data_IF_171811079607
#
_entry.id   IF_171811079607
#
_cell.length_a   1.000
_cell.length_b   1.000
_cell.length_c   1.000
_cell.angle_alpha   90.00
_cell.angle_beta   90.00
_cell.angle_gamma   90.00
#
_symmetry.space_group_name_H-M   'P 1'
#
loop_
_entity.id
_entity.type
_entity.pdbx_description
1 polymer ?
#
# COMPACT_ATOMS: atom_id res chain seq x y z
N UNK A 1 26.82 11.67 -13.84
CA UNK A 1 25.88 10.99 -13.15
C UNK A 1 24.77 12.83 -12.65
N UNK A 2 23.73 12.78 -13.46
CA UNK A 2 22.77 13.92 -12.88
C UNK A 2 22.45 13.78 -11.73
N UNK A 3 22.51 14.85 -10.99
CA UNK A 3 21.81 14.76 -9.44
C UNK A 3 20.59 14.93 -9.67
N UNK A 4 19.72 14.17 -9.18
CA UNK A 4 18.13 14.05 -9.62
C UNK A 4 16.91 15.08 -8.28
N UNK A 5 18.31 14.59 -7.46
CA UNK A 5 17.90 16.43 -6.66
C UNK A 5 17.94 17.55 -6.95
N UNK A 6 18.28 17.78 -8.19
CA UNK A 6 18.49 19.44 -8.77
C UNK A 6 17.32 19.62 -9.71
N UNK A 7 16.62 18.84 -10.32
CA UNK A 7 14.75 18.67 -11.18
C UNK A 7 14.04 19.13 -10.19
N UNK A 8 13.27 20.74 -10.61
CA UNK A 8 12.29 21.60 -10.10
C UNK A 8 11.09 20.70 -9.51
N UNK A 9 11.06 19.74 -10.23
CA UNK A 9 9.66 18.62 -9.83
C UNK A 9 10.10 17.26 -8.53
N UNK A 10 11.09 17.55 -7.92
CA UNK A 10 11.54 16.52 -7.26
C UNK A 10 11.70 17.15 -5.69
N UNK A 11 11.45 18.78 -5.64
CA UNK A 11 12.36 19.69 -4.55
C UNK A 11 11.26 19.99 -3.81
N UNK A 12 10.16 20.49 -4.79
CA UNK A 12 8.98 21.06 -4.24
C UNK A 12 7.94 19.84 -3.73
N UNK A 13 6.76 20.33 -2.82
CA UNK A 13 6.22 19.74 -2.16
C UNK A 13 5.06 19.06 -3.23
N UNK A 14 4.76 19.84 -4.03
CA UNK A 14 3.70 19.80 -5.44
C UNK A 14 4.23 19.03 -6.18
N UNK A 15 5.53 19.20 -6.80
CA UNK A 15 6.13 17.95 -7.75
C UNK A 15 6.36 16.53 -6.54
N UNK A 16 6.29 16.83 -5.63
CA UNK A 16 6.58 15.58 -5.01
C UNK A 16 5.20 14.74 -4.79
N UNK A 17 4.01 15.28 -4.69
CA UNK A 17 3.00 15.36 -4.47
C UNK A 17 2.74 14.36 -6.20
N UNK A 18 2.98 15.07 -7.54
CA UNK A 18 2.51 14.80 -8.89
C UNK A 18 3.44 13.73 -9.00
N UNK A 19 4.98 13.35 -8.77
CA UNK A 19 5.53 12.26 -8.90
C UNK A 19 5.27 10.80 -8.21
N UNK A 20 4.66 11.33 -7.18
CA UNK A 20 3.77 9.95 -6.36
C UNK A 20 2.87 9.70 -7.19
N UNK A 21 2.14 10.55 -7.26
CA UNK A 21 0.69 9.77 -8.08
C UNK A 21 0.88 8.73 -9.20
N UNK A 22 2.05 9.85 -10.00
CA UNK A 22 2.60 9.32 -11.33
C UNK A 22 2.60 7.87 -11.06
N UNK A 23 4.01 7.42 -10.06
CA UNK A 23 4.45 6.15 -9.64
C UNK A 23 3.51 5.43 -9.64
N UNK A 24 2.46 6.06 -8.35
CA UNK A 24 1.63 4.70 -8.14
C UNK A 24 0.76 4.42 -8.95
N UNK A 25 0.72 5.38 -10.04
CA UNK A 25 0.14 4.76 -11.63
C UNK A 25 0.67 3.88 -12.41
N UNK A 26 1.97 4.20 -12.10
CA UNK A 26 2.59 3.08 -12.96
C UNK A 26 2.90 1.89 -12.19
N UNK A 27 3.07 1.84 -10.83
CA UNK A 27 2.79 0.32 -10.13
C UNK A 27 1.83 -0.35 -10.20
N UNK A 28 0.37 0.60 -10.46
CA UNK A 28 -1.25 -0.34 -10.76
C UNK A 28 -1.13 -0.87 -12.37
N UNK A 29 -0.34 -0.90 -12.80
CA UNK A 29 -0.13 -1.18 -14.06
C UNK A 29 1.22 -2.35 -14.17
N UNK A 30 1.46 -2.90 -13.03
CA UNK A 30 2.12 -4.40 -13.01
C UNK A 30 0.81 -5.00 -12.24
N UNK A 31 1.41 -6.13 -13.51
CA UNK A 31 -0.04 -7.15 -13.22
C UNK A 31 1.03 -8.09 -11.95
N UNK A 32 0.18 -8.71 -11.48
CA UNK A 32 0.34 -9.54 -9.88
C UNK A 32 1.04 -10.55 -10.27
N UNK A 33 1.85 -10.99 -9.24
CA UNK A 33 2.52 -12.55 -10.00
C UNK A 33 0.90 -13.82 -9.53
N UNK A 34 1.47 -14.68 -10.84
CA UNK A 34 0.47 -15.40 -11.12
C UNK A 34 0.12 -16.35 -10.24
N UNK A 35 1.27 -16.97 -9.37
CA UNK A 35 1.29 -17.74 -8.39
C UNK A 35 0.26 -17.23 -7.08
N UNK A 36 -0.09 -16.32 -7.02
CA UNK A 36 -0.63 -15.39 -6.26
C UNK A 36 -2.03 -16.39 -6.41
N UNK A 37 -2.17 -15.27 -7.75
CA UNK A 37 -3.71 -16.03 -8.64
C UNK A 37 -4.08 -17.27 -8.62
N UNK A 38 -3.02 -18.08 -8.06
CA UNK A 38 -3.27 -19.46 -8.84
C UNK A 38 -3.93 -19.97 -7.16
N UNK A 39 -3.00 -19.49 -6.00
CA UNK A 39 -2.93 -19.13 -5.03
C UNK A 39 -4.55 -19.45 -4.45
N UNK A 40 -4.99 -18.18 -4.58
CA UNK A 40 -6.50 -17.17 -4.32
C UNK A 40 -7.28 -17.85 -4.86
N UNK A 41 -7.18 -18.75 -6.10
CA UNK A 41 -8.11 -19.38 -6.99
C UNK A 41 -8.37 -20.75 -6.56
N UNK A 42 -7.35 -21.91 -6.07
CA UNK A 42 -7.32 -22.80 -5.07
C UNK A 42 -8.50 -22.67 -3.97
N UNK A 43 -7.84 -21.68 -3.14
CA UNK A 43 -8.33 -21.45 -1.55
C UNK A 43 -9.66 -20.77 -1.68
N UNK A 44 -10.62 -20.12 -2.58
CA UNK A 44 -11.51 -19.10 -2.70
C UNK A 44 -11.84 -18.74 -1.27
N UNK A 45 -11.07 -17.92 -0.97
CA UNK A 45 -10.67 -17.23 0.54
C UNK A 45 -12.39 -16.23 0.38
N UNK A 46 -12.83 -15.96 1.35
CA UNK A 46 -14.16 -14.69 1.31
C UNK A 46 -13.37 -13.87 1.81
N UNK A 47 -12.15 -13.09 2.01
CA UNK A 47 -11.27 -12.27 2.55
C UNK A 47 -9.46 -12.59 2.57
N UNK A 48 -8.82 -11.63 2.12
CA UNK A 48 -7.90 -11.99 2.39
C UNK A 48 -6.90 -10.45 2.92
N UNK A 49 -6.38 -11.47 4.17
CA UNK A 49 -5.65 -10.31 5.07
C UNK A 49 -3.64 -10.46 5.08
N UNK A 50 -3.34 -9.28 5.20
CA UNK A 50 -2.27 -9.21 5.12
C UNK A 50 -1.42 -8.83 5.97
N UNK A 51 -0.27 -9.04 6.27
CA UNK A 51 1.04 -7.96 7.04
C UNK A 51 2.23 -8.95 6.50
N UNK A 52 3.68 -7.58 6.74
CA UNK A 52 3.60 -6.36 6.43
C UNK A 52 3.33 -5.72 5.08
N UNK A 53 2.66 -4.85 4.65
CA UNK A 53 2.22 -4.32 3.91
C UNK A 53 3.19 -2.78 3.57
N UNK A 54 3.86 -2.51 4.47
CA UNK A 54 4.53 -0.94 4.13
C UNK A 54 6.11 -0.96 4.26
N UNK A 55 6.25 -2.38 3.73
CA UNK A 55 7.73 -2.81 3.37
C UNK A 55 8.15 -2.59 2.31
N UNK A 56 9.19 -1.98 1.80
CA UNK A 56 10.00 -1.68 0.46
C UNK A 56 10.03 -2.90 -0.15
N UNK A 57 9.42 -2.88 -1.57
CA UNK A 57 9.57 -4.37 -2.61
C UNK A 57 8.35 -5.46 -2.09
N UNK A 58 7.67 -5.24 -0.87
CA UNK A 58 6.76 -6.32 -0.02
C UNK A 58 5.50 -7.23 -1.30
N UNK A 59 6.00 -7.86 -0.78
CA UNK A 59 5.28 -9.08 -2.10
C UNK A 59 3.83 -9.16 -1.81
N UNK A 60 3.36 -8.41 -0.39
CA UNK A 60 1.87 -8.63 0.01
C UNK A 60 0.96 -7.68 -0.98
N UNK A 61 1.72 -6.63 -1.83
CA UNK A 61 1.42 -5.88 -2.54
C UNK A 61 0.48 -7.05 -3.54
N UNK A 62 0.93 -7.83 -4.13
CA UNK A 62 0.03 -8.71 -5.19
C UNK A 62 -1.31 -9.56 -4.63
N UNK A 63 -1.02 -10.21 -3.39
CA UNK A 63 -2.12 -10.27 -2.60
C UNK A 63 -3.67 -9.68 -2.68
N UNK A 64 -3.03 -8.67 -1.85
CA UNK A 64 -4.09 -7.13 -2.53
C UNK A 64 -4.63 -6.91 -3.51
N UNK A 65 -3.50 -7.07 -4.47
CA UNK A 65 -4.02 -7.03 -5.99
C UNK A 65 -4.59 -8.04 -6.95
N UNK A 66 -3.92 -9.15 -6.68
CA UNK A 66 -5.11 -10.15 -7.27
C UNK A 66 -6.38 -10.09 -6.25
N UNK A 67 -6.52 -10.18 -5.14
CA UNK A 67 -7.65 -10.23 -4.80
C UNK A 67 -8.66 -9.51 -5.17
N UNK A 68 -8.02 -8.23 -5.05
CA UNK A 68 -8.95 -6.92 -5.77
C UNK A 68 -9.79 -7.45 -7.02
N UNK A 69 -8.60 -8.20 -7.87
CA UNK A 69 -8.97 -8.53 -9.45
C UNK A 69 -9.92 -9.30 -9.19
N UNK A 70 -9.93 -10.30 -8.25
CA UNK A 70 -10.82 -11.51 -8.26
C UNK A 70 -12.34 -11.03 -7.25
N UNK A 71 -12.46 -9.88 -6.83
CA UNK A 71 -13.51 -8.79 -5.94
C UNK A 71 -13.34 -9.34 -4.68
N UNK A 72 -12.60 -9.81 -4.25
CA UNK A 72 -12.53 -10.30 -2.87
C UNK A 72 -12.09 -9.30 -1.77
N UNK A 73 -12.73 -9.03 -0.75
CA UNK A 73 -12.26 -7.97 0.18
C UNK A 73 -10.87 -8.45 0.87
N UNK A 74 -10.03 -7.28 1.08
CA UNK A 74 -8.82 -7.03 1.47
C UNK A 74 -8.54 -6.25 2.77
N UNK A 75 -7.93 -6.94 3.70
CA UNK A 75 -7.23 -5.84 5.02
C UNK A 75 -5.68 -6.14 5.09
N UNK A 76 -5.17 -4.69 5.67
CA UNK A 76 -4.23 -4.76 6.48
C UNK A 76 -4.41 -4.68 7.84
N UNK A 77 -3.22 -5.94 8.27
CA UNK A 77 -3.44 -6.11 9.94
C UNK A 77 -1.99 -5.36 10.55
N UNK A 78 -1.75 -4.02 10.42
CA UNK A 78 -0.69 -3.67 10.80
C UNK A 78 0.04 -4.53 12.17
N UNK A 79 1.35 -4.38 11.72
CA UNK A 79 1.80 -5.71 12.35
C UNK A 79 2.81 -5.07 13.90
N UNK A 80 3.16 -3.67 14.06
CA UNK A 80 3.92 -3.27 15.04
C UNK A 80 3.40 -1.47 15.13
N UNK A 81 3.89 -1.54 16.62
CA UNK A 81 3.53 -0.19 16.66
C UNK A 81 4.40 0.86 16.05
N UNK A 82 5.18 1.04 15.38
CA UNK A 82 6.41 1.52 14.68
C UNK A 82 6.06 1.59 12.97
N UNK A 83 5.45 0.41 12.87
CA UNK A 83 4.81 0.41 11.04
C UNK A 83 5.00 1.50 10.15
N UNK A 84 4.27 2.50 10.80
CA UNK A 84 3.49 3.34 10.09
C UNK A 84 4.31 4.48 9.87
N UNK A 85 5.52 4.68 10.67
CA UNK A 85 6.54 5.92 10.92
C UNK A 85 7.97 5.98 10.25
N UNK A 86 8.37 5.15 9.92
CA UNK A 86 9.84 4.50 9.53
C UNK A 86 9.91 3.32 8.67
N UNK A 87 9.35 2.46 8.14
CA UNK A 87 9.33 1.26 7.63
C UNK A 87 9.26 1.76 5.74
N UNK A 88 8.37 2.46 5.21
CA UNK A 88 7.70 2.72 4.11
C UNK A 88 6.11 3.29 3.63
N UNK A 89 5.85 3.08 2.95
CA UNK A 89 4.60 3.39 2.44
C UNK A 89 3.62 2.49 2.35
N UNK A 90 2.29 2.60 2.71
CA UNK A 90 1.37 1.91 2.07
C UNK A 90 0.93 2.24 0.70
N UNK A 91 1.42 1.31 -0.45
CA UNK A 91 1.23 2.27 -1.65
C UNK A 91 0.16 1.68 -2.36
N UNK A 92 -0.35 0.37 -2.40
CA UNK A 92 -1.71 0.08 -2.41
C UNK A 92 -2.66 -0.18 -1.55
N UNK A 93 -3.79 0.78 -0.94
CA UNK A 93 -4.46 0.65 0.16
C UNK A 93 -5.50 -0.64 -0.17
N UNK A 94 -5.34 -1.52 1.12
CA UNK A 94 -6.49 -2.41 0.51
C UNK A 94 -8.41 -1.51 1.38
N UNK A 95 -9.08 -2.43 1.16
CA UNK A 95 -10.83 -2.07 1.76
C UNK A 95 -10.10 -1.81 3.11
N UNK A 96 -9.45 -2.70 4.26
CA UNK A 96 -9.70 -2.04 5.67
C UNK A 96 -8.08 -2.02 6.24
N UNK A 97 -7.53 -1.05 6.63
CA UNK A 97 -6.75 -0.74 7.80
C UNK A 97 -6.47 -0.75 9.21
N UNK A 98 -6.25 -2.18 10.11
CA UNK A 98 -6.53 -2.74 11.01
C UNK A 98 -5.12 -1.69 12.15
N UNK A 99 -6.16 -0.71 12.79
CA UNK A 99 -4.57 -0.33 13.72
C UNK A 99 -4.64 -0.30 15.21
N UNK A 100 -3.65 -0.12 16.11
CA UNK A 100 -3.46 -0.50 17.46
C UNK A 100 -4.31 0.66 17.76
N UNK A 101 -4.09 2.10 17.57
CA UNK A 101 -4.41 3.10 18.24
C UNK A 101 -4.84 4.55 17.50
N UNK A 102 -5.36 5.42 17.86
CA UNK A 102 -5.83 6.71 17.56
C UNK A 102 -4.15 7.59 16.83
N UNK A 103 -3.12 7.16 17.22
CA UNK A 103 -1.97 7.89 17.16
C UNK A 103 -1.96 7.28 15.67
N UNK A 104 -1.88 5.89 15.44
CA UNK A 104 -1.76 4.98 14.35
C UNK A 104 -2.99 5.37 13.34
N UNK A 105 -4.14 5.72 13.53
CA UNK A 105 -5.11 6.41 12.55
C UNK A 105 -4.89 7.83 12.28
N UNK A 106 -4.17 8.53 12.76
CA UNK A 106 -3.89 9.39 11.86
C UNK A 106 -2.25 9.08 11.21
N UNK A 107 -1.24 8.42 11.63
CA UNK A 107 -0.60 8.23 10.73
C UNK A 107 -0.85 7.35 9.29
N UNK A 108 -2.05 6.53 9.66
CA UNK A 108 -2.18 6.06 8.04
C UNK A 108 -3.33 6.84 7.12
N UNK A 109 -3.58 7.85 7.87
CA UNK A 109 -3.87 8.96 6.49
C UNK A 109 -3.08 10.22 6.63
N UNK A 110 -2.24 11.12 7.68
CA UNK A 110 -1.48 11.72 7.17
C UNK A 110 -0.34 11.27 6.67
N UNK A 111 0.20 9.92 6.67
CA UNK A 111 1.59 9.42 6.04
C UNK A 111 1.18 8.19 4.89
N UNK A 112 0.55 7.85 4.95
CA UNK A 112 -0.27 6.91 4.21
C UNK A 112 -1.15 7.15 2.97
N UNK A 113 -1.75 8.30 3.11
CA UNK A 113 -2.94 8.55 2.54
C UNK A 113 -4.18 7.79 2.17
N UNK A 114 -4.29 6.71 3.39
CA UNK A 114 -5.34 6.37 3.52
C UNK A 114 -6.63 7.11 3.96
N UNK A 115 -7.89 6.58 3.17
CA UNK A 115 -9.16 7.15 3.69
C UNK A 115 -9.46 7.31 5.04
N UNK A 116 -9.68 7.91 6.29
CA UNK A 116 -9.90 7.81 7.91
C UNK A 116 -11.07 6.84 8.00
N UNK A 117 -12.23 6.31 6.82
CA UNK A 117 -13.22 5.78 6.42
C UNK A 117 -12.75 4.28 6.72
N UNK A 118 -11.69 3.73 6.22
CA UNK A 118 -10.57 2.53 5.88
C UNK A 118 -9.92 2.13 6.93
N UNK A 119 -10.07 2.85 8.14
CA UNK A 119 -8.66 2.81 9.46
C UNK A 119 -9.85 2.19 10.54
N UNK A 120 -9.55 1.17 11.08
CA UNK A 120 -10.62 0.55 11.79
C UNK A 120 -9.43 0.68 13.57
#
# INVERSE_FOLDING_TARGET
MARINRWPLVNTTTGRRLLRTMLLWVERAIPPDPSVDALLATHEPDVVLVTPLVELGSDQVDYITSARIMGIPTGLCVHSWDNLTNKGVIRIPPDRVYVWNDAQKREATTMHGVSAEQVV
#
